data_IF_329652535523
#
_entry.id   IF_329652535523
#
_cell.length_a   1.000
_cell.length_b   1.000
_cell.length_c   1.000
_cell.angle_alpha   90.00
_cell.angle_beta   90.00
_cell.angle_gamma   90.00
#
_symmetry.space_group_name_H-M   'P 1'
#
loop_
_entity.id
_entity.type
_entity.pdbx_description
1 polymer ?
#
# COMPACT_ATOMS: atom_id res chain seq x y z
N UNK A 1 -14.53 1.15 3.51
CA UNK A 1 -15.14 2.26 4.56
C UNK A 1 -16.49 1.49 5.58
N UNK A 2 -17.06 0.75 4.89
CA UNK A 2 -18.26 0.27 5.43
C UNK A 2 -17.88 -0.88 6.09
N UNK A 3 -16.91 -1.29 7.16
CA UNK A 3 -17.13 -2.01 8.03
C UNK A 3 -17.39 -1.84 9.22
N UNK A 4 -18.66 -2.54 10.14
CA UNK A 4 -19.32 -2.03 11.24
C UNK A 4 -18.16 -2.13 12.42
N UNK A 5 -18.36 -1.17 13.12
CA UNK A 5 -17.15 -1.14 14.84
C UNK A 5 -17.83 -1.75 15.51
N UNK A 6 -19.22 -2.71 16.27
CA UNK A 6 -19.78 -3.22 16.88
C UNK A 6 -18.71 -4.03 17.35
N UNK A 7 -18.34 -4.20 18.65
CA UNK A 7 -17.71 -5.27 19.16
C UNK A 7 -15.84 -5.31 19.06
N UNK A 8 -15.52 -4.08 18.27
CA UNK A 8 -14.23 -4.10 17.83
C UNK A 8 -13.36 -2.78 18.86
N UNK A 9 -12.34 -3.31 19.19
CA UNK A 9 -11.26 -2.25 20.10
C UNK A 9 -11.02 -1.02 19.28
N UNK A 10 -11.20 0.31 20.07
CA UNK A 10 -10.85 1.51 18.85
C UNK A 10 -9.30 1.70 18.00
N UNK A 11 -8.89 0.77 18.32
CA UNK A 11 -7.35 0.57 17.52
C UNK A 11 -7.60 -0.90 16.41
N UNK A 12 -8.61 -1.43 16.44
CA UNK A 12 -8.88 -2.62 15.64
C UNK A 12 -9.51 -1.94 14.64
N UNK A 13 -10.42 -1.18 14.60
CA UNK A 13 -11.16 -0.55 13.55
C UNK A 13 -10.55 0.05 12.44
N UNK A 14 -9.00 0.39 12.56
CA UNK A 14 -7.95 1.05 11.79
C UNK A 14 -7.26 -0.65 11.30
N UNK A 15 -7.18 -1.36 11.67
CA UNK A 15 -6.38 -2.24 11.22
C UNK A 15 -6.54 -2.75 9.50
N UNK A 16 -7.87 -3.24 9.51
CA UNK A 16 -8.13 -3.29 8.12
C UNK A 16 -7.69 -2.28 6.56
N UNK A 17 -7.79 -0.52 7.43
CA UNK A 17 -7.42 0.15 7.04
C UNK A 17 -5.88 0.08 6.40
N UNK A 18 -5.13 -0.11 7.55
CA UNK A 18 -3.75 -0.39 7.23
C UNK A 18 -3.35 -1.40 6.36
N UNK A 19 -4.12 -2.70 6.85
CA UNK A 19 -3.79 -4.12 5.98
C UNK A 19 -4.03 -3.62 4.28
N UNK A 20 -5.20 -2.66 4.21
CA UNK A 20 -5.47 -2.31 2.33
C UNK A 20 -4.28 -1.66 2.24
N UNK A 21 -3.84 -0.13 2.61
CA UNK A 21 -2.73 0.37 2.21
C UNK A 21 -1.31 0.02 2.35
N UNK A 22 -1.07 -1.08 3.18
CA UNK A 22 0.10 -2.16 2.92
C UNK A 22 -0.09 -3.43 1.69
N UNK A 23 -1.19 -3.71 1.74
CA UNK A 23 -0.98 -4.72 0.54
C UNK A 23 -1.27 -3.66 -0.86
N UNK A 24 -1.75 -2.70 -1.08
CA UNK A 24 -1.76 -1.74 -2.72
C UNK A 24 -0.39 -1.04 -2.84
N UNK A 25 0.48 -0.95 -1.47
CA UNK A 25 1.91 -0.84 -1.95
C UNK A 25 2.50 -1.69 -2.32
N UNK A 26 2.35 -2.80 -1.51
CA UNK A 26 3.21 -4.15 -1.63
C UNK A 26 2.79 -4.59 -3.33
N UNK A 27 1.76 -4.48 -3.78
CA UNK A 27 1.52 -4.62 -5.30
C UNK A 27 2.18 -3.95 -6.38
N UNK A 28 2.30 -2.48 -5.77
CA UNK A 28 2.97 -2.12 -6.88
C UNK A 28 4.80 -2.15 -6.50
N UNK A 29 5.39 -2.59 -5.69
CA UNK A 29 6.58 -2.71 -5.19
C UNK A 29 6.58 -3.95 -5.66
N UNK A 30 5.88 -4.84 -5.98
CA UNK A 30 6.41 -6.60 -6.03
C UNK A 30 6.55 -6.51 -7.89
N UNK A 31 5.39 -5.45 -8.39
CA UNK A 31 5.39 -5.46 -10.21
C UNK A 31 6.63 -4.81 -10.91
N UNK A 32 7.08 -3.51 -9.92
CA UNK A 32 7.92 -3.11 -10.44
C UNK A 32 9.41 -3.98 -9.94
N UNK A 33 10.02 -3.83 -8.41
CA UNK A 33 10.72 -4.38 -8.32
C UNK A 33 10.97 -5.95 -8.37
N UNK A 34 10.50 -6.84 -8.41
CA UNK A 34 10.50 -8.14 -8.30
C UNK A 34 10.08 -8.68 -9.56
N UNK A 35 8.77 -8.59 -10.39
CA UNK A 35 8.23 -8.94 -11.57
C UNK A 35 8.75 -8.28 -12.74
N UNK A 36 9.35 -6.95 -12.54
CA UNK A 36 9.64 -6.14 -13.83
C UNK A 36 8.62 -5.84 -14.94
N UNK A 37 7.13 -5.69 -14.37
CA UNK A 37 6.28 -6.04 -15.46
C UNK A 37 5.68 -4.76 -15.44
N UNK A 38 6.27 -3.74 -15.15
CA UNK A 38 5.77 -2.14 -15.23
C UNK A 38 7.13 -1.15 -15.78
N UNK A 39 7.06 -0.04 -16.44
CA UNK A 39 7.72 0.68 -16.38
C UNK A 39 8.09 1.46 -15.62
N UNK A 40 9.36 2.41 -15.71
CA UNK A 40 9.95 3.27 -14.11
C UNK A 40 8.98 4.81 -13.81
N UNK A 41 8.40 4.95 -15.65
CA UNK A 41 7.06 6.53 -15.60
C UNK A 41 6.08 5.91 -14.88
N UNK A 42 5.49 4.28 -15.01
CA UNK A 42 4.28 4.16 -14.44
C UNK A 42 4.09 4.07 -13.16
N UNK A 43 5.62 3.13 -12.95
CA UNK A 43 5.66 2.90 -11.30
C UNK A 43 6.15 4.65 -10.01
N UNK A 44 6.25 5.63 -10.83
CA UNK A 44 6.41 6.94 -10.62
C UNK A 44 5.20 7.54 -10.88
N UNK A 45 4.32 7.61 -11.52
CA UNK A 45 2.87 8.21 -11.67
C UNK A 45 1.87 7.28 -10.52
N UNK A 46 1.92 6.00 -10.42
CA UNK A 46 1.34 5.67 -9.44
C UNK A 46 1.93 5.84 -7.75
N UNK A 47 3.11 6.46 -7.87
CA UNK A 47 3.59 7.26 -6.47
C UNK A 47 3.10 8.44 -6.60
N UNK A 48 2.68 9.27 -7.24
CA UNK A 48 2.30 10.38 -7.49
C UNK A 48 1.16 10.98 -7.16
N UNK A 49 -0.04 9.90 -7.95
CA UNK A 49 -1.21 9.67 -7.32
C UNK A 49 -1.52 9.25 -5.81
N UNK A 50 -0.99 9.06 -5.40
CA UNK A 50 -0.87 8.32 -4.57
C UNK A 50 -1.44 6.73 -4.64
N UNK A 51 -1.09 5.99 -5.25
CA UNK A 51 -1.58 4.43 -4.76
C UNK A 51 -0.49 3.68 -4.39
N UNK A 52 0.51 4.09 -3.62
CA UNK A 52 1.57 3.36 -3.24
C UNK A 52 2.45 4.27 -2.32
N UNK A 53 2.55 3.71 -1.49
CA UNK A 53 3.06 4.85 -0.27
C UNK A 53 5.10 5.25 -0.66
N UNK A 54 5.37 6.06 -0.93
CA UNK A 54 7.09 6.08 -1.14
C UNK A 54 7.75 5.96 0.28
N UNK A 55 7.51 6.28 1.16
CA UNK A 55 8.08 5.88 2.43
C UNK A 55 8.08 5.07 3.12
N UNK A 56 6.95 3.81 2.86
CA UNK A 56 6.78 2.20 2.96
C UNK A 56 7.67 1.69 2.54
N UNK A 57 7.86 2.03 1.10
CA UNK A 57 8.40 1.64 0.21
C UNK A 57 9.73 1.40 0.10
N UNK A 58 10.23 3.05 0.91
CA UNK A 58 11.68 2.92 1.08
C UNK A 58 12.07 2.44 2.26
N UNK A 59 11.50 1.64 3.03
CA UNK A 59 11.67 1.03 4.23
C UNK A 59 12.32 -0.65 3.95
N UNK A 60 10.77 -1.11 2.96
CA UNK A 60 11.30 -2.40 2.04
C UNK A 60 12.58 -2.41 1.12
N UNK A 61 13.39 -1.31 1.07
CA UNK A 61 14.39 -1.48 0.51
C UNK A 61 15.66 -1.66 1.21
N UNK A 62 15.41 -1.31 2.87
CA UNK A 62 16.53 -1.01 3.54
C UNK A 62 16.64 -2.53 3.92
#
# INVERSE_FOLDING_TARGET
ENETHEGKRKCETLWPIFKIAHQKSRYIFDLYYRRKEITKELYEFCLEQGYADRNLIAKWRK
#
